data_IF_022413948394
#
_entry.id   IF_022413948394
#
_cell.length_a   1.000
_cell.length_b   1.000
_cell.length_c   1.000
_cell.angle_alpha   90.00
_cell.angle_beta   90.00
_cell.angle_gamma   90.00
#
_symmetry.space_group_name_H-M   'P 1'
#
loop_
_entity.id
_entity.type
_entity.pdbx_description
1 polymer ?
#
# COMPACT_ATOMS: atom_id res chain seq x y z
N UNK A 1 2.89 -9.23 -4.07
CA UNK A 1 1.51 -8.37 -4.89
C UNK A 1 0.26 -8.91 -5.15
N UNK A 2 0.30 -9.92 -5.96
CA UNK A 2 -0.96 -10.70 -5.94
C UNK A 2 -1.50 -11.12 -4.67
N UNK A 3 -0.45 -12.09 -3.23
CA UNK A 3 -0.77 -12.71 -2.61
C UNK A 3 -1.32 -11.50 -1.94
N UNK A 4 -1.34 -10.28 -1.86
CA UNK A 4 -1.75 -9.14 -0.61
C UNK A 4 -3.27 -9.15 -1.09
N UNK A 5 -3.68 -8.56 -2.50
CA UNK A 5 -4.55 -8.23 -3.25
C UNK A 5 -6.01 -9.59 -3.25
N UNK A 6 -5.22 -10.79 -3.05
CA UNK A 6 -5.95 -11.81 -2.57
C UNK A 6 -6.78 -12.39 -1.21
N UNK A 7 -5.82 -11.90 -0.65
CA UNK A 7 -5.91 -11.46 0.61
C UNK A 7 -6.94 -10.61 1.12
N UNK A 8 -6.80 -9.78 0.38
CA UNK A 8 -8.02 -8.12 0.86
C UNK A 8 -9.03 -8.31 -0.04
N UNK A 9 -9.48 -9.38 -0.91
CA UNK A 9 -10.62 -9.73 -1.34
C UNK A 9 -11.08 -10.77 -1.26
N UNK A 10 -10.53 -11.61 -0.42
CA UNK A 10 -11.18 -12.69 0.58
C UNK A 10 -11.90 -11.76 1.65
N UNK A 11 -11.48 -11.01 2.16
CA UNK A 11 -11.86 -10.22 3.14
C UNK A 11 -12.95 -9.28 3.29
N UNK A 12 -13.13 -9.24 1.84
CA UNK A 12 -14.25 -8.13 1.17
C UNK A 12 -15.03 -9.03 0.80
N UNK A 13 -15.08 -10.56 0.64
CA UNK A 13 -16.15 -11.29 -0.02
C UNK A 13 -16.74 -11.93 1.13
N UNK A 14 -16.11 -12.19 2.23
CA UNK A 14 -16.46 -12.48 3.73
C UNK A 14 -17.08 -11.77 3.85
N UNK A 15 -17.88 -10.18 3.67
CA UNK A 15 -18.54 -9.46 4.04
C UNK A 15 -17.78 -8.17 5.01
N UNK A 16 -16.97 -8.13 5.21
CA UNK A 16 -15.86 -7.03 5.51
C UNK A 16 -15.52 -5.77 4.55
N UNK A 17 -16.33 -4.43 5.06
CA UNK A 17 -16.01 -3.36 4.25
C UNK A 17 -14.79 -2.98 3.89
N UNK A 18 -14.99 -2.79 2.70
CA UNK A 18 -14.08 -2.22 1.99
C UNK A 18 -12.81 -1.18 2.19
N UNK A 19 -13.46 -0.28 2.84
CA UNK A 19 -12.59 0.94 3.88
C UNK A 19 -12.33 0.31 4.68
N UNK A 20 -12.57 -0.36 5.42
CA UNK A 20 -11.75 -1.55 6.90
C UNK A 20 -10.90 -2.27 5.95
N UNK A 21 -10.82 -3.31 5.00
CA UNK A 21 -9.99 -3.72 4.68
C UNK A 21 -8.79 -2.57 3.83
N UNK A 22 -9.14 -1.50 3.21
CA UNK A 22 -8.31 -0.81 3.04
C UNK A 22 -7.21 -0.18 4.34
N UNK A 23 -7.94 0.57 4.93
CA UNK A 23 -6.99 0.96 6.29
C UNK A 23 -6.53 -0.31 6.96
N UNK A 24 -6.86 -1.45 7.12
CA UNK A 24 -6.42 -2.70 7.80
C UNK A 24 -4.82 -3.29 6.60
N UNK A 25 -4.83 -3.06 5.38
CA UNK A 25 -3.92 -2.95 4.40
C UNK A 25 -2.52 -1.65 4.75
N UNK A 26 -3.44 -0.56 5.04
CA UNK A 26 -2.46 0.89 5.49
C UNK A 26 -1.84 0.69 6.89
N UNK A 27 -2.19 -0.08 7.36
CA UNK A 27 -1.42 -0.38 8.97
C UNK A 27 -0.66 -1.59 8.89
N UNK A 28 -0.93 -2.36 8.15
CA UNK A 28 -0.54 -3.35 8.04
C UNK A 28 1.34 -3.09 7.20
N UNK A 29 1.07 -2.04 6.24
CA UNK A 29 2.25 -1.65 6.02
C UNK A 29 2.92 -0.83 6.63
N UNK A 30 2.36 -0.03 7.13
CA UNK A 30 2.98 0.77 7.94
C UNK A 30 4.08 0.32 9.22
N UNK A 31 3.05 -1.25 9.60
CA UNK A 31 4.07 -1.78 10.69
C UNK A 31 5.11 -2.48 9.83
N UNK A 32 4.94 -3.10 8.41
CA UNK A 32 5.67 -3.53 8.02
C UNK A 32 7.32 -2.88 7.60
N UNK A 33 6.87 -1.43 7.16
CA UNK A 33 7.92 -0.55 7.04
C UNK A 33 8.47 -0.37 8.10
N UNK A 34 8.19 0.16 9.51
CA UNK A 34 8.79 0.23 10.57
C UNK A 34 9.68 -0.94 10.97
N UNK A 35 9.03 -2.13 10.73
CA UNK A 35 10.27 -2.85 11.04
C UNK A 35 11.32 -2.95 10.01
N UNK A 36 11.48 -2.69 8.54
CA UNK A 36 12.24 -2.77 7.51
C UNK A 36 13.41 -1.52 7.77
N UNK A 37 12.79 -0.50 8.36
CA UNK A 37 13.66 0.69 8.26
C UNK A 37 14.31 0.97 9.93
N UNK A 38 13.41 0.37 10.81
CA UNK A 38 13.81 0.43 12.37
C UNK A 38 14.90 -0.09 12.60
N UNK A 39 14.59 -1.61 12.22
CA UNK A 39 15.16 -2.85 12.89
C UNK A 39 14.74 -2.98 14.30
N UNK A 40 15.51 -3.37 15.02
CA UNK A 40 15.33 -3.37 16.49
C UNK A 40 14.62 -2.49 17.48
N UNK A 41 14.66 -1.62 16.62
CA UNK A 41 14.21 0.01 17.69
C UNK A 41 12.80 0.05 17.59
N UNK A 42 12.00 -0.45 17.03
CA UNK A 42 10.56 -0.72 17.02
C UNK A 42 9.76 0.40 16.16
N UNK A 43 10.73 1.72 16.20
CA UNK A 43 9.79 2.96 15.49
C UNK A 43 10.87 3.72 14.57
N UNK A 44 10.21 4.61 13.83
CA UNK A 44 10.65 5.18 12.93
C UNK A 44 11.07 6.83 13.44
N UNK A 45 12.26 7.29 13.35
CA UNK A 45 12.37 8.65 13.56
C UNK A 45 11.53 9.48 12.90
N UNK A 46 11.48 10.53 13.45
CA UNK A 46 10.38 11.44 12.14
C UNK A 46 11.20 11.91 10.82
N UNK A 47 12.29 11.79 10.49
CA UNK A 47 12.74 11.99 9.41
C UNK A 47 12.23 10.05 8.16
N UNK A 48 12.69 9.34 8.64
CA UNK A 48 12.01 7.92 8.79
C UNK A 48 10.53 7.59 8.36
N UNK A 49 9.70 8.13 8.80
CA UNK A 49 8.46 8.55 8.60
C UNK A 49 8.20 9.43 7.26
N UNK A 50 8.82 10.49 7.16
CA UNK A 50 8.89 11.34 6.09
C UNK A 50 9.16 10.24 4.91
N UNK A 51 10.63 9.67 4.77
CA UNK A 51 10.68 8.82 3.95
C UNK A 51 10.10 7.81 3.68
N UNK A 52 9.01 7.03 4.72
CA UNK A 52 8.11 6.40 3.67
C UNK A 52 7.21 7.15 3.49
N UNK A 53 6.71 7.82 3.62
CA UNK A 53 5.51 8.77 3.42
C UNK A 53 5.93 9.33 2.00
N UNK A 54 6.46 9.81 1.73
CA UNK A 54 7.41 9.84 0.19
C UNK A 54 7.55 8.93 -0.96
N UNK A 55 8.28 7.65 -0.15
CA UNK A 55 8.49 6.06 -1.48
C UNK A 55 6.79 5.85 -1.49
N UNK A 56 6.01 6.07 -0.57
CA UNK A 56 4.50 5.25 -1.05
C UNK A 56 3.98 6.57 -1.51
N UNK A 57 4.14 7.70 -1.72
CA UNK A 57 3.47 8.93 -2.53
C UNK A 57 4.10 8.56 -4.00
N UNK A 58 5.48 7.86 -4.53
CA UNK A 58 6.16 8.08 -5.53
C UNK A 58 5.81 6.59 -6.47
N UNK A 59 5.23 5.49 -5.40
CA UNK A 59 4.71 4.14 -6.17
C UNK A 59 3.41 4.60 -6.30
N UNK A 60 2.38 4.99 -5.58
CA UNK A 60 1.37 5.31 -5.99
C UNK A 60 0.66 6.03 -6.81
N UNK A 61 2.12 7.47 -7.62
CA UNK A 61 2.17 8.02 -8.49
C UNK A 61 2.59 6.83 -10.24
N UNK A 62 3.37 6.09 -9.67
CA UNK A 62 3.85 5.34 -11.03
C UNK A 62 2.60 4.47 -10.95
N UNK A 63 1.72 4.16 -9.88
CA UNK A 63 0.75 2.95 -9.86
C UNK A 63 -0.64 3.64 -11.21
N UNK A 64 -1.00 4.87 -10.39
CA UNK A 64 -1.87 6.04 -11.73
C UNK A 64 -0.91 5.85 -12.64
N UNK A 65 -0.35 6.19 -13.12
CA UNK A 65 0.43 6.33 -14.40
C UNK A 65 0.34 4.73 -15.13
N UNK A 66 0.52 4.18 -14.94
CA UNK A 66 0.39 2.61 -15.38
C UNK A 66 -1.13 2.48 -15.97
N UNK A 67 -1.69 2.77 -14.70
CA UNK A 67 -3.07 2.63 -14.68
C UNK A 67 -3.81 3.67 -15.88
N UNK A 68 -3.54 5.04 -16.54
CA UNK A 68 -3.95 5.60 -17.53
C UNK A 68 -3.18 5.35 -18.57
N UNK A 69 -1.91 4.96 -18.57
CA UNK A 69 -1.56 4.27 -20.28
C UNK A 69 -2.09 3.12 -20.69
N UNK A 70 -2.38 2.22 -19.74
CA UNK A 70 -3.36 1.05 -19.55
C UNK A 70 -4.93 1.15 -20.70
N UNK A 71 -5.20 2.14 -19.98
CA UNK A 71 -6.86 2.79 -20.16
C UNK A 71 -6.69 3.40 -21.13
N UNK A 72 -5.47 4.01 -21.92
CA UNK A 72 -5.24 4.54 -23.43
C UNK A 72 -5.18 4.08 -23.99
N UNK A 73 -4.47 2.63 -24.48
CA UNK A 73 -4.24 1.61 -25.09
C UNK A 73 -5.17 0.79 -25.14
N UNK A 74 -6.56 0.59 -24.57
CA UNK A 74 -7.15 -0.29 -24.71
C UNK A 74 -8.75 0.70 -24.98
N UNK A 75 -8.74 1.94 -24.93
CA UNK A 75 -9.59 2.87 -26.40
C UNK A 75 -9.21 2.79 -27.50
N UNK A 76 -7.87 2.53 -27.73
CA UNK A 76 -7.36 2.63 -29.35
C UNK A 76 -8.03 1.11 -29.90
#
# INVERSE_FOLDING_TARGET
>A
MQRFIELANSMKDEGVDRRVVSAGLMTASAVYATYVFAGNDGMLAPAGVDKVAAAYKQQLEHTQRAKKERKERSAQ
#
